data_IF_708968098699
#
_entry.id   IF_708968098699
#
_cell.length_a   1.000
_cell.length_b   1.000
_cell.length_c   1.000
_cell.angle_alpha   90.00
_cell.angle_beta   90.00
_cell.angle_gamma   90.00
#
_symmetry.space_group_name_H-M   'P 1'
#
loop_
_entity.id
_entity.type
_entity.pdbx_description
1 polymer ?
#
# COMPACT_ATOMS: atom_id res chain seq x y z
N UNK A 1 -1.60 -6.39 2.89
CA UNK A 1 0.16 -7.18 2.90
C UNK A 1 1.02 -6.72 1.65
N UNK A 2 2.44 -6.37 1.33
CA UNK A 2 3.25 -6.81 0.18
C UNK A 2 3.69 -7.78 -0.36
N UNK A 3 3.77 -7.97 -1.82
CA UNK A 3 3.90 -9.49 -2.47
C UNK A 3 5.29 -8.93 -3.13
N UNK A 4 5.36 -8.39 -4.14
CA UNK A 4 6.90 -8.03 -5.15
C UNK A 4 6.64 -6.70 -5.16
N UNK A 5 7.56 -6.31 -6.33
CA UNK A 5 7.86 -5.09 -7.70
C UNK A 5 8.03 -5.81 -8.50
N UNK A 6 6.94 -5.00 -9.30
CA UNK A 6 7.08 -5.20 -10.93
C UNK A 6 8.00 -3.82 -11.28
N UNK A 7 8.33 -4.03 -12.86
CA UNK A 7 8.85 -3.02 -13.49
C UNK A 7 8.17 -3.01 -14.71
N UNK A 8 7.93 -1.80 -14.93
CA UNK A 8 6.78 -1.31 -16.53
C UNK A 8 8.22 -0.70 -17.31
N UNK A 9 8.10 -1.30 -18.46
CA UNK A 9 8.90 0.09 -19.36
C UNK A 9 7.88 0.45 -20.38
N UNK A 10 8.31 2.26 -20.33
CA UNK A 10 7.26 2.75 -21.09
C UNK A 10 7.78 3.50 -22.03
N UNK A 11 7.72 3.60 -23.14
CA UNK A 11 7.80 4.39 -24.55
C UNK A 11 7.28 6.01 -24.60
N UNK A 12 7.94 6.84 -24.84
CA UNK A 12 7.94 8.12 -24.84
C UNK A 12 8.29 8.80 -26.17
N UNK A 13 7.87 10.15 -26.54
CA UNK A 13 8.12 10.81 -27.37
C UNK A 13 8.33 11.74 -27.16
N UNK A 14 9.83 12.69 -27.37
CA UNK A 14 9.80 13.62 -26.78
C UNK A 14 10.36 14.41 -28.11
N UNK A 15 9.47 16.23 -28.48
CA UNK A 15 10.00 17.43 -29.40
C UNK A 15 11.25 17.77 -29.43
N UNK A 16 12.11 17.95 -30.25
CA UNK A 16 13.20 18.73 -30.04
C UNK A 16 12.62 19.78 -30.44
N UNK A 17 13.46 20.98 -30.06
CA UNK A 17 13.23 22.60 -30.64
C UNK A 17 13.00 22.91 -31.79
N UNK A 18 13.54 21.97 -32.57
CA UNK A 18 13.55 21.73 -34.29
C UNK A 18 12.52 20.88 -34.79
N UNK A 19 11.48 20.26 -34.38
CA UNK A 19 10.59 19.61 -34.40
C UNK A 19 10.52 18.19 -34.25
N UNK A 20 12.05 17.42 -34.24
CA UNK A 20 12.43 16.11 -34.48
C UNK A 20 11.84 15.91 -33.23
N UNK A 21 11.00 13.80 -33.76
CA UNK A 21 10.77 13.39 -32.62
C UNK A 21 11.80 12.48 -32.10
N UNK A 22 11.98 12.49 -30.82
CA UNK A 22 13.19 11.64 -29.95
C UNK A 22 12.80 10.44 -29.49
N UNK A 23 12.73 9.32 -29.18
CA UNK A 23 12.13 8.39 -28.58
C UNK A 23 13.26 7.94 -27.38
N UNK A 24 12.22 7.39 -26.03
CA UNK A 24 13.08 7.68 -24.99
C UNK A 24 12.55 6.45 -23.97
N UNK A 25 13.14 5.78 -23.59
CA UNK A 25 12.53 4.38 -22.91
C UNK A 25 12.52 5.15 -20.84
N UNK A 26 11.55 5.09 -20.00
CA UNK A 26 11.51 5.05 -19.23
C UNK A 26 11.09 4.14 -18.29
N UNK A 27 11.64 3.46 -17.00
CA UNK A 27 11.78 2.47 -15.91
C UNK A 27 10.83 2.86 -14.92
N UNK A 28 9.40 2.44 -14.95
CA UNK A 28 8.63 2.06 -13.65
C UNK A 28 8.39 1.38 -12.94
N UNK A 29 8.74 1.28 -11.68
CA UNK A 29 8.39 0.51 -10.49
C UNK A 29 7.24 0.15 -10.03
N UNK A 30 6.54 -0.41 -9.72
CA UNK A 30 5.15 -0.69 -9.07
C UNK A 30 5.64 -1.50 -8.28
N UNK A 31 5.18 -1.52 -7.23
CA UNK A 31 4.66 -2.66 -5.93
C UNK A 31 3.18 -2.94 -5.89
N UNK A 32 3.34 -4.44 -5.27
CA UNK A 32 1.85 -5.07 -5.55
C UNK A 32 1.66 -4.99 -4.39
N UNK A 33 0.76 -4.94 -4.25
CA UNK A 33 -0.01 -5.32 -2.59
C UNK A 33 -1.37 -6.12 -2.45
N UNK A 34 -1.09 -6.68 -1.22
CA UNK A 34 -2.70 -7.51 -1.17
C UNK A 34 -3.52 -7.06 -0.07
N UNK A 35 -4.86 -6.41 -0.79
CA UNK A 35 -6.23 -5.98 0.32
C UNK A 35 -6.54 -6.50 1.41
N UNK A 36 -6.29 -5.94 2.70
CA UNK A 36 -6.20 -6.83 4.33
C UNK A 36 -8.17 -6.43 4.46
N UNK A 37 -8.66 -5.94 3.64
CA UNK A 37 -10.11 -5.76 3.52
C UNK A 37 -10.93 -6.64 2.48
N UNK A 38 -10.35 -5.96 0.97
CA UNK A 38 -11.22 -7.12 0.50
C UNK A 38 -10.34 -8.46 -0.36
N UNK A 39 -9.23 -8.62 0.35
CA UNK A 39 -7.81 -10.02 -0.24
C UNK A 39 -7.78 -9.45 -1.85
N UNK A 40 -8.14 -8.44 -2.79
CA UNK A 40 -8.04 -8.03 -3.84
C UNK A 40 -6.44 -7.32 -4.45
N UNK A 41 -5.62 -8.01 -5.25
CA UNK A 41 -4.56 -7.34 -5.43
C UNK A 41 -4.50 -6.04 -6.36
N UNK A 42 -3.70 -5.02 -5.65
CA UNK A 42 -3.65 -3.71 -6.19
C UNK A 42 -2.27 -3.31 -6.53
N UNK A 43 -2.25 -2.37 -7.18
CA UNK A 43 -0.33 -2.11 -7.87
C UNK A 43 -0.49 -0.27 -6.94
N UNK A 44 0.76 0.03 -6.49
CA UNK A 44 1.16 1.99 -6.23
C UNK A 44 2.27 1.67 -7.19
N UNK A 45 2.68 3.05 -7.23
CA UNK A 45 4.02 3.41 -7.58
C UNK A 45 5.03 3.06 -6.10
N UNK A 46 6.25 2.68 -6.87
CA UNK A 46 7.22 2.60 -5.47
C UNK A 46 7.24 3.95 -5.22
N UNK A 47 7.95 4.70 -6.01
CA UNK A 47 8.12 6.06 -5.92
C UNK A 47 7.52 6.76 -4.91
N UNK A 48 5.71 6.49 -4.72
CA UNK A 48 4.76 7.36 -4.16
C UNK A 48 4.64 6.43 -2.64
N UNK A 49 5.10 5.38 -2.52
CA UNK A 49 5.32 4.60 -1.07
C UNK A 49 6.62 4.59 -0.29
N UNK A 50 6.53 4.88 1.09
CA UNK A 50 7.35 5.42 2.07
C UNK A 50 8.32 4.03 1.93
N UNK A 51 9.42 4.02 1.75
CA UNK A 51 10.30 2.23 1.92
C UNK A 51 10.01 2.10 3.70
N UNK A 52 9.19 2.05 4.20
CA UNK A 52 9.20 1.30 5.97
C UNK A 52 7.65 0.79 5.92
N UNK A 53 6.79 1.05 4.30
CA UNK A 53 5.68 0.86 4.36
C UNK A 53 5.30 -0.56 3.43
N UNK A 54 6.81 -1.14 2.90
CA UNK A 54 7.09 -2.48 2.05
C UNK A 54 7.37 -3.41 2.85
N UNK A 55 6.64 -3.73 3.92
CA UNK A 55 6.81 -4.37 5.17
C UNK A 55 5.08 -4.80 5.26
N UNK A 56 5.11 -6.28 5.74
CA UNK A 56 3.60 -6.94 6.13
C UNK A 56 3.23 -6.60 7.43
N UNK A 57 4.00 -6.10 7.94
CA UNK A 57 3.67 -4.94 9.33
C UNK A 57 2.73 -3.63 9.58
N UNK A 58 2.49 -3.61 8.26
CA UNK A 58 1.43 -2.30 7.26
C UNK A 58 0.44 -3.04 7.36
N UNK A 59 -0.91 -2.37 7.24
CA UNK A 59 -1.92 -2.69 6.40
C UNK A 59 -1.85 -1.91 5.39
N UNK A 60 -2.72 -2.57 4.11
CA UNK A 60 -2.31 -2.59 3.20
C UNK A 60 -3.86 -2.39 2.42
N UNK A 61 -4.39 -0.81 2.49
CA UNK A 61 -6.03 -1.35 1.95
C UNK A 61 -6.06 -0.71 0.37
N UNK A 62 -6.72 -1.19 -0.30
CA UNK A 62 -7.34 -0.42 -1.90
C UNK A 62 -8.07 0.52 -1.91
N UNK A 63 -7.80 1.12 -2.87
CA UNK A 63 -8.76 2.82 -3.28
C UNK A 63 -9.85 2.09 -3.35
N UNK A 64 -10.29 1.28 -3.49
CA UNK A 64 -12.02 0.89 -3.88
C UNK A 64 -12.56 0.77 -2.32
N UNK A 65 -11.98 0.30 -1.47
CA UNK A 65 -12.40 -0.16 0.08
C UNK A 65 -12.54 1.29 0.91
N UNK A 66 -12.03 2.04 0.51
CA UNK A 66 -12.29 3.43 1.25
C UNK A 66 -11.02 3.28 2.75
N UNK A 67 -9.78 3.99 2.46
CA UNK A 67 -8.66 3.65 3.65
C UNK A 67 -8.92 4.29 4.63
N UNK A 68 -9.96 5.40 4.64
CA UNK A 68 -9.65 6.41 6.15
C UNK A 68 -11.14 5.57 6.68
N UNK A 69 -12.36 5.06 6.66
CA UNK A 69 -13.17 3.99 7.18
C UNK A 69 -12.13 3.09 7.85
N UNK A 70 -11.53 2.60 6.86
CA UNK A 70 -11.03 1.02 7.22
C UNK A 70 -10.50 1.63 8.55
N UNK A 71 -8.73 2.68 8.36
CA UNK A 71 -8.13 3.30 9.99
C UNK A 71 -8.73 3.56 11.11
N UNK A 72 -9.96 4.16 10.40
CA UNK A 72 -10.96 4.74 11.70
C UNK A 72 -11.47 2.96 12.72
N UNK A 73 -11.71 2.28 11.93
CA UNK A 73 -12.23 0.87 12.48
C UNK A 73 -11.57 0.13 12.95
N UNK A 74 -9.97 0.18 12.78
CA UNK A 74 -8.86 -0.74 13.07
C UNK A 74 -8.55 0.29 14.53
N UNK A 75 -8.29 1.75 14.25
CA UNK A 75 -8.22 2.36 15.45
C UNK A 75 -9.02 2.46 16.66
N UNK A 76 -10.65 2.16 16.43
CA UNK A 76 -11.88 1.87 17.16
C UNK A 76 -11.41 0.20 17.88
N UNK A 77 -11.38 -0.32 16.97
CA UNK A 77 -10.61 -2.11 17.67
C UNK A 77 -9.35 -1.88 18.30
N UNK A 78 -8.48 -1.59 18.18
CA UNK A 78 -7.38 -1.09 18.81
C UNK A 78 -8.13 -0.60 20.93
N UNK A 79 -8.50 0.48 20.53
CA UNK A 79 -9.08 0.84 21.69
C UNK A 79 -9.84 0.06 22.38
N UNK A 80 -10.95 -0.54 21.87
CA UNK A 80 -11.85 -1.94 22.72
C UNK A 80 -10.68 -2.81 23.53
N UNK A 81 -9.85 -3.44 22.66
CA UNK A 81 -8.93 -3.83 22.74
C UNK A 81 -8.12 -3.59 24.16
N UNK A 82 -7.73 -2.36 24.19
CA UNK A 82 -7.35 -1.49 25.22
C UNK A 82 -8.09 -1.09 26.82
N UNK A 83 -8.75 -1.68 26.34
CA UNK A 83 -10.22 -1.59 27.19
C UNK A 83 -11.10 -2.39 27.80
N UNK A 84 -10.48 -3.40 27.93
CA UNK A 84 -10.81 -5.07 28.21
C UNK A 84 -10.95 -4.80 30.59
N UNK A 85 -11.40 -5.43 30.78
CA UNK A 85 -11.42 -4.98 32.42
C UNK A 85 -10.34 -6.02 32.73
N UNK A 86 -9.45 -5.27 34.01
CA UNK A 86 -8.36 -6.58 34.21
C UNK A 86 -8.77 -7.54 34.71
N UNK A 87 -10.01 -8.15 34.67
CA UNK A 87 -10.64 -9.63 35.32
C UNK A 87 -10.74 -10.40 33.95
N UNK A 88 -10.89 -9.60 33.03
CA UNK A 88 -10.61 -10.38 31.88
C UNK A 88 -9.18 -11.53 31.85
N UNK A 89 -9.41 -12.59 32.13
CA UNK A 89 -8.47 -14.29 31.89
C UNK A 89 -7.82 -13.94 30.32
N UNK A 90 -7.15 -12.75 30.03
CA UNK A 90 -6.22 -12.78 28.71
C UNK A 90 -4.74 -12.73 28.98
N UNK A 91 -4.03 -13.13 28.52
CA UNK A 91 -2.82 -12.90 28.54
C UNK A 91 -2.42 -11.78 27.61
N UNK A 92 -0.80 -11.22 27.84
CA UNK A 92 -0.24 -10.22 27.43
C UNK A 92 0.38 -10.71 25.86
N UNK A 93 0.51 -11.98 25.54
CA UNK A 93 0.37 -12.50 24.61
C UNK A 93 -0.76 -12.54 23.29
N UNK A 94 -1.67 -12.67 24.23
CA UNK A 94 -2.85 -12.91 22.88
C UNK A 94 -3.66 -11.03 22.88
N UNK A 95 -3.31 -10.27 23.81
CA UNK A 95 -3.21 -9.06 23.90
C UNK A 95 -3.18 -7.84 22.38
#
# INVERSE_FOLDING_TARGET
MFKRIEKEVRFYLRKSKTGKNHPYKRVRSYAIFLCDECHEEFKREKGKVDPKRLDDYYVHVCPACDPKRFAQKKGVEQRRKLNIPVDADITIDEL
#
